data_IF_122691535461
#
_entry.id   IF_122691535461
#
_cell.length_a   1.000
_cell.length_b   1.000
_cell.length_c   1.000
_cell.angle_alpha   90.00
_cell.angle_beta   90.00
_cell.angle_gamma   90.00
#
_symmetry.space_group_name_H-M   'P 1'
#
loop_
_entity.id
_entity.type
_entity.pdbx_description
1 polymer ?
#
# COMPACT_ATOMS: atom_id res chain seq x y z
N UNK A 1 2.81 22.55 16.44
CA UNK A 1 0.98 23.57 15.48
C UNK A 1 0.27 23.70 17.14
N UNK A 2 -0.12 24.82 17.57
CA UNK A 2 -0.88 24.93 18.81
C UNK A 2 -2.15 25.30 17.66
N UNK A 3 -3.44 24.93 18.38
CA UNK A 3 -4.88 24.79 18.01
C UNK A 3 -5.19 25.83 19.19
N UNK A 4 -6.06 26.68 18.53
CA UNK A 4 -6.93 27.43 19.55
C UNK A 4 -7.54 26.96 21.05
N UNK A 5 -8.23 25.59 20.97
CA UNK A 5 -8.76 24.80 21.81
C UNK A 5 -7.82 24.41 22.75
N UNK A 6 -6.61 24.80 22.65
CA UNK A 6 -5.36 24.18 23.49
C UNK A 6 -4.69 22.55 22.96
N UNK A 7 -5.11 22.12 21.21
CA UNK A 7 -4.60 21.13 21.38
C UNK A 7 -3.37 21.29 20.02
N UNK A 8 -2.31 20.30 20.58
CA UNK A 8 -1.17 20.19 19.95
C UNK A 8 -0.90 19.10 19.08
N UNK A 9 -0.62 19.64 17.75
CA UNK A 9 0.05 17.98 17.11
C UNK A 9 1.69 18.89 16.83
N UNK A 10 2.37 17.65 17.39
CA UNK A 10 3.66 17.33 17.07
C UNK A 10 4.09 16.95 16.12
N UNK A 11 5.05 17.21 14.88
CA UNK A 11 5.52 16.38 14.01
C UNK A 11 6.95 15.85 14.22
N UNK A 12 7.70 14.66 14.60
CA UNK A 12 8.59 14.12 14.96
C UNK A 12 9.36 13.58 13.78
N UNK A 13 9.93 13.72 12.93
CA UNK A 13 10.58 13.56 12.17
C UNK A 13 12.40 13.05 12.13
N UNK A 14 12.94 12.31 12.83
CA UNK A 14 14.56 12.19 12.99
C UNK A 14 15.58 12.19 11.96
N UNK A 15 14.77 11.52 10.55
CA UNK A 15 15.63 11.24 9.29
C UNK A 15 15.50 13.27 8.53
N UNK A 16 14.81 13.69 9.10
CA UNK A 16 14.38 15.23 8.41
C UNK A 16 13.75 14.79 6.71
N UNK A 17 13.20 14.40 6.46
CA UNK A 17 12.94 13.88 5.29
C UNK A 17 11.24 14.71 5.24
N UNK A 18 10.31 14.68 6.62
CA UNK A 18 9.06 15.55 5.92
C UNK A 18 9.51 16.97 6.04
N UNK A 19 8.13 17.71 5.56
CA UNK A 19 8.17 18.99 5.66
C UNK A 19 6.53 19.23 5.72
N UNK A 20 6.12 20.54 6.38
CA UNK A 20 5.13 21.12 6.43
C UNK A 20 4.84 22.57 5.49
N UNK A 21 4.02 22.48 4.63
CA UNK A 21 3.64 23.56 3.91
C UNK A 21 2.29 23.82 4.40
N UNK A 22 2.59 25.19 4.41
CA UNK A 22 0.95 25.82 4.53
C UNK A 22 0.43 25.88 3.21
N UNK A 23 -1.02 25.69 2.92
CA UNK A 23 -2.19 25.51 1.81
C UNK A 23 -1.11 24.91 1.05
N UNK A 24 -1.03 23.98 1.21
CA UNK A 24 -0.26 22.95 0.29
C UNK A 24 -1.25 22.47 -1.43
N UNK A 25 -0.75 22.71 -2.50
CA UNK A 25 -1.08 22.90 -4.10
C UNK A 25 -1.23 21.02 -3.99
N UNK A 26 -2.20 20.41 -3.61
CA UNK A 26 -2.45 18.85 -4.14
C UNK A 26 -3.25 18.30 -5.12
N UNK A 27 -2.69 19.43 -6.40
CA UNK A 27 -3.30 19.46 -7.79
C UNK A 27 -2.32 17.93 -7.99
N UNK A 28 -1.63 17.69 -7.99
CA UNK A 28 -0.47 16.47 -8.05
C UNK A 28 -1.06 15.13 -7.66
N UNK A 29 -2.01 15.16 -6.36
CA UNK A 29 -2.30 13.86 -6.06
C UNK A 29 -3.48 13.31 -7.03
N UNK A 30 -3.13 11.86 -7.20
CA UNK A 30 -4.10 10.98 -7.65
C UNK A 30 -5.42 10.30 -6.80
N UNK A 31 -6.07 9.92 -7.22
CA UNK A 31 -7.58 9.66 -6.51
C UNK A 31 -7.24 9.35 -4.62
N UNK A 32 -8.36 9.79 -4.15
CA UNK A 32 -7.99 9.27 -2.64
C UNK A 32 -7.91 7.59 -2.23
N UNK A 33 -7.54 6.89 -2.22
CA UNK A 33 -7.90 5.55 -1.70
C UNK A 33 -9.18 5.10 -0.84
N UNK A 34 -9.78 5.96 -0.36
CA UNK A 34 -11.22 5.27 0.07
C UNK A 34 -12.15 5.58 -1.23
N UNK A 35 -12.17 6.60 -2.11
CA UNK A 35 -12.67 6.87 -3.27
C UNK A 35 -12.42 5.70 -4.74
N UNK A 36 -11.21 5.36 -4.32
CA UNK A 36 -11.39 4.27 -5.58
C UNK A 36 -12.26 3.09 -5.95
N UNK A 37 -12.78 3.07 -7.13
CA UNK A 37 -13.48 2.15 -7.67
C UNK A 37 -12.98 1.58 -8.64
N UNK A 38 -13.49 0.29 -8.98
CA UNK A 38 -13.03 -0.74 -9.96
C UNK A 38 -12.58 0.20 -11.56
N UNK A 39 -13.32 1.09 -11.63
CA UNK A 39 -12.94 1.59 -12.79
C UNK A 39 -12.07 2.84 -12.80
N UNK A 40 -11.44 3.20 -11.73
CA UNK A 40 -10.16 3.89 -11.36
C UNK A 40 -9.10 3.38 -10.87
N UNK A 41 -9.47 1.74 -10.23
CA UNK A 41 -8.07 0.91 -10.18
C UNK A 41 -7.82 0.28 -11.31
N UNK A 42 -8.86 0.47 -12.58
CA UNK A 42 -8.35 -0.33 -13.67
C UNK A 42 -7.91 0.63 -14.42
N UNK A 43 -8.18 2.16 -14.77
CA UNK A 43 -7.30 3.11 -15.21
C UNK A 43 -6.02 3.63 -15.06
N UNK A 44 -5.70 2.79 -13.27
CA UNK A 44 -4.32 3.31 -12.47
C UNK A 44 -3.25 2.26 -13.68
N UNK A 45 -3.74 1.14 -13.26
CA UNK A 45 -3.40 -0.42 -14.16
C UNK A 45 -3.01 -0.56 -15.26
N UNK A 46 -4.08 0.14 -15.91
CA UNK A 46 -3.70 0.15 -17.65
C UNK A 46 -2.79 0.37 -17.93
N UNK A 47 -2.12 -0.45 -19.34
CA UNK A 47 -0.53 0.45 -19.92
C UNK A 47 0.25 0.82 -19.08
N UNK A 48 0.83 -0.20 -17.77
CA UNK A 48 1.29 0.56 -16.71
C UNK A 48 2.07 -0.64 -17.31
N UNK A 49 3.58 -1.15 -17.69
CA UNK A 49 4.71 -2.50 -17.16
C UNK A 49 5.14 -2.05 -15.74
N UNK A 50 5.46 -0.73 -15.65
CA UNK A 50 5.83 -0.90 -13.79
C UNK A 50 5.40 -2.24 -13.39
N UNK A 51 6.39 -2.44 -12.11
CA UNK A 51 5.49 -3.41 -10.58
C UNK A 51 4.56 -2.79 -10.35
N UNK A 52 3.53 -3.52 -10.10
CA UNK A 52 2.25 -3.46 -9.88
C UNK A 52 2.26 -2.61 -8.54
N UNK A 53 3.20 -3.08 -7.25
CA UNK A 53 3.30 -2.20 -6.58
C UNK A 53 3.41 -0.84 -5.99
N UNK A 54 5.29 -0.94 -7.18
CA UNK A 54 5.51 0.89 -7.52
C UNK A 54 4.27 1.09 -7.82
N UNK A 55 3.55 0.97 -9.12
CA UNK A 55 2.27 0.94 -9.40
C UNK A 55 1.39 2.19 -8.48
N UNK A 56 1.13 0.85 -7.48
CA UNK A 56 0.16 1.36 -6.32
C UNK A 56 0.40 1.92 -5.58
N UNK A 57 1.67 2.34 -5.11
CA UNK A 57 2.57 3.39 -3.83
C UNK A 57 2.52 4.89 -4.61
N UNK A 58 2.59 4.91 -5.62
CA UNK A 58 2.53 6.22 -6.69
C UNK A 58 1.34 7.20 -6.57
N UNK A 59 1.93 7.90 -5.17
CA UNK A 59 0.74 9.09 -5.08
C UNK A 59 0.29 9.96 -6.26
N UNK A 60 0.69 10.08 -7.15
CA UNK A 60 0.28 10.46 -8.04
C UNK A 60 -0.72 9.90 -8.73
N UNK A 61 -1.21 8.56 -8.77
CA UNK A 61 -1.95 7.40 -9.46
C UNK A 61 -3.23 7.23 -8.18
N UNK A 62 -2.14 6.91 -6.91
CA UNK A 62 -3.99 6.56 -5.61
C UNK A 62 -2.77 7.11 -4.83
N UNK A 63 -3.42 8.12 -3.85
CA UNK A 63 -3.09 9.13 -2.68
C UNK A 63 -3.59 8.35 -1.50
N UNK A 64 -2.50 8.23 -0.31
CA UNK A 64 -3.09 7.63 0.84
C UNK A 64 -2.69 6.18 1.07
N UNK A 65 -1.82 5.54 -0.53
CA UNK A 65 -1.61 4.10 -0.26
C UNK A 65 -0.18 3.74 -0.02
N UNK A 66 0.34 3.23 1.18
CA UNK A 66 1.79 3.61 1.69
C UNK A 66 2.19 1.91 1.30
N UNK A 67 3.19 2.01 1.96
CA UNK A 67 4.20 0.34 1.72
C UNK A 67 3.74 -0.53 2.70
N UNK A 68 3.08 -0.51 3.67
CA UNK A 68 2.87 -1.32 4.75
C UNK A 68 1.48 -1.90 4.25
N UNK A 69 0.78 -0.82 3.79
CA UNK A 69 -0.57 -1.28 3.60
C UNK A 69 -0.23 -1.97 1.92
N UNK A 70 0.64 -1.39 1.14
CA UNK A 70 0.16 -2.14 -0.43
C UNK A 70 0.68 -3.76 -0.22
N UNK A 71 1.81 -4.15 0.71
CA UNK A 71 2.57 -5.45 0.60
C UNK A 71 1.48 -5.77 1.84
N UNK A 72 0.38 -5.25 2.28
CA UNK A 72 -0.90 -6.26 3.16
C UNK A 72 -1.70 -6.84 1.87
N UNK A 73 -2.00 -5.95 1.33
CA UNK A 73 -3.08 -5.74 0.14
C UNK A 73 -2.54 -6.95 -0.89
N UNK A 74 -1.64 -6.64 -1.38
CA UNK A 74 -0.95 -7.86 -2.27
C UNK A 74 -0.35 -9.00 -1.78
N UNK A 75 -0.01 -9.43 -0.61
CA UNK A 75 -0.63 -10.62 0.13
C UNK A 75 -1.78 -10.94 0.20
N UNK A 76 -2.86 -10.67 0.77
CA UNK A 76 -3.97 -10.89 0.96
C UNK A 76 -4.72 -11.32 -0.56
N UNK A 77 -4.07 -10.46 -1.41
CA UNK A 77 -4.74 -10.76 -3.20
C UNK A 77 -4.50 -11.82 -3.90
N UNK A 78 -3.12 -12.30 -3.28
CA UNK A 78 -2.25 -13.36 -3.37
C UNK A 78 -1.18 -13.38 -5.21
N UNK A 79 -0.98 -11.98 -5.52
CA UNK A 79 -0.43 -11.06 -6.32
C UNK A 79 1.20 -10.83 -5.92
N UNK A 80 1.74 -11.38 -6.65
CA UNK A 80 3.28 -11.25 -6.57
C UNK A 80 3.55 -9.14 -6.68
N UNK A 81 4.48 -8.55 -6.33
CA UNK A 81 4.53 -7.59 -5.90
C UNK A 81 5.30 -6.75 -7.70
N UNK A 82 6.43 -7.60 -7.89
CA UNK A 82 6.82 -7.80 -9.04
C UNK A 82 6.22 -7.65 -10.37
N UNK A 83 4.98 -8.43 -10.38
CA UNK A 83 3.96 -8.63 -11.78
C UNK A 83 3.91 -6.83 -12.09
N UNK A 84 4.10 -6.82 -13.57
CA UNK A 84 3.60 -5.53 -14.36
C UNK A 84 1.89 -5.50 -13.92
N UNK A 85 1.78 -4.13 -13.25
CA UNK A 85 0.53 -3.45 -13.41
C UNK A 85 -0.55 -4.49 -14.46
N UNK A 86 -0.18 -3.90 -15.69
CA UNK A 86 -0.96 -3.98 -16.54
C UNK A 86 -1.66 -5.30 -17.09
N UNK A 87 -0.52 -6.48 -16.08
CA UNK A 87 -0.84 -7.61 -16.51
C UNK A 87 -2.45 -8.89 -15.94
N UNK A 88 -2.20 -7.99 -15.07
CA UNK A 88 -3.86 -8.68 -14.23
C UNK A 88 -5.02 -9.09 -15.27
N UNK A 89 -5.48 -10.03 -14.98
CA UNK A 89 -6.53 -10.76 -14.85
C UNK A 89 -7.79 -9.27 -14.38
N UNK A 90 -8.89 -9.55 -15.17
CA UNK A 90 -10.31 -9.04 -14.32
C UNK A 90 -10.49 -9.49 -13.45
N UNK A 91 -10.07 -11.13 -13.04
CA UNK A 91 -10.65 -11.63 -11.42
C UNK A 91 -9.82 -11.20 -10.64
N UNK A 92 -8.34 -10.90 -10.79
CA UNK A 92 -7.50 -10.43 -10.39
C UNK A 92 -7.38 -8.87 -9.46
N UNK A 93 -7.96 -8.38 -10.35
CA UNK A 93 -8.54 -7.09 -10.44
C UNK A 93 -9.65 -6.72 -9.79
N UNK A 94 -10.49 -7.79 -10.05
CA UNK A 94 -11.62 -7.40 -9.00
C UNK A 94 -11.57 -7.90 -6.90
N UNK A 95 -10.39 -9.18 -7.18
CA UNK A 95 -9.89 -9.45 -6.37
C UNK A 95 -8.67 -8.63 -5.20
N UNK A 96 -7.96 -7.70 -6.55
CA UNK A 96 -7.34 -6.63 -5.54
C UNK A 96 -8.29 -5.69 -4.92
N UNK A 97 -9.02 -5.42 -5.53
CA UNK A 97 -9.99 -4.19 -5.42
C UNK A 97 -10.37 -4.86 -3.55
N UNK A 98 -11.47 -5.43 -3.80
CA UNK A 98 -11.92 -6.03 -2.45
C UNK A 98 -11.05 -6.19 -1.33
N UNK A 99 -9.71 -6.80 -1.53
CA UNK A 99 -8.94 -6.42 -0.37
C UNK A 99 -8.33 -5.18 -0.18
N UNK A 100 -7.92 -4.65 -1.15
CA UNK A 100 -7.64 -2.92 -1.20
C UNK A 100 -9.04 -2.22 0.04
N UNK A 101 -10.10 -2.47 -0.36
CA UNK A 101 -11.86 -1.79 0.72
C UNK A 101 -11.44 -2.60 1.78
N UNK A 102 -11.64 -3.62 1.64
CA UNK A 102 -11.36 -4.71 3.08
C UNK A 102 -10.13 -4.27 4.34
N UNK A 103 -8.78 -4.09 3.49
CA UNK A 103 -7.67 -3.91 4.32
C UNK A 103 -7.85 -2.22 4.68
N UNK A 104 -8.58 -1.42 4.46
CA UNK A 104 -8.53 -0.38 4.43
C UNK A 104 -9.45 0.11 5.62
N UNK A 105 -10.26 -0.16 5.42
CA UNK A 105 -11.70 -0.13 6.84
C UNK A 105 -11.46 -0.94 7.45
N UNK A 106 -10.85 -2.37 7.78
CA UNK A 106 -10.25 -3.18 8.85
C UNK A 106 -9.20 -2.06 9.89
N UNK A 107 -7.88 -2.03 9.15
CA UNK A 107 -6.67 -1.39 9.58
C UNK A 107 -7.24 0.13 10.47
N UNK A 108 -7.77 0.83 9.40
CA UNK A 108 -8.43 2.32 9.91
C UNK A 108 -9.49 1.67 11.22
N UNK A 109 -9.80 1.00 11.52
CA UNK A 109 -10.62 0.64 13.01
C UNK A 109 -9.74 -0.06 14.05
N UNK A 110 -8.39 -0.65 13.64
CA UNK A 110 -7.57 -1.16 14.28
C UNK A 110 -6.39 -0.43 14.28
N UNK A 111 -6.95 1.33 14.26
CA UNK A 111 -5.52 1.91 14.07
C UNK A 111 -4.98 2.42 13.46
N UNK A 112 -4.77 1.73 12.22
CA UNK A 112 -3.67 1.88 11.17
C UNK A 112 -2.78 1.01 10.27
N UNK A 113 -2.20 0.71 9.65
CA UNK A 113 -1.50 -0.14 8.47
C UNK A 113 -0.39 -1.40 9.41
N UNK A 114 0.05 -0.37 10.75
CA UNK A 114 1.05 -1.76 11.23
C UNK A 114 0.38 -2.31 11.89
N UNK A 115 -1.39 -2.74 12.12
CA UNK A 115 -2.20 -3.55 12.29
C UNK A 115 -2.44 -4.71 11.75
N UNK A 116 -1.99 -4.73 10.43
CA UNK A 116 -1.78 -5.68 9.16
C UNK A 116 -1.61 -6.82 9.54
N UNK A 117 -1.74 -8.23 9.26
CA UNK A 117 -1.86 -9.95 9.19
C UNK A 117 0.01 -9.97 9.14
N UNK A 118 0.47 -9.21 7.80
CA UNK A 118 1.37 -9.84 7.43
C UNK A 118 2.39 -9.19 8.19
N UNK A 119 2.04 -7.74 9.31
CA UNK A 119 2.91 -7.59 9.48
C UNK A 119 4.07 -7.54 10.96
N UNK A 120 3.76 -8.03 11.38
CA UNK A 120 4.88 -8.91 12.63
C UNK A 120 5.23 -9.39 11.90
N UNK A 121 5.41 -10.45 10.87
CA UNK A 121 5.98 -11.26 9.78
C UNK A 121 6.83 -9.93 8.61
N UNK A 122 7.08 -9.41 8.57
CA UNK A 122 7.77 -8.47 7.42
C UNK A 122 9.23 -8.14 8.47
N UNK A 123 9.87 -9.12 9.05
CA UNK A 123 11.24 -9.55 9.88
C UNK A 123 12.13 -9.95 8.74
N UNK A 124 14.06 -10.08 8.99
CA UNK A 124 14.43 -11.18 8.18
C UNK A 124 14.23 -12.38 8.25
N UNK A 125 13.75 -13.35 7.86
CA UNK A 125 13.42 -14.96 8.09
C UNK A 125 12.18 -15.01 8.51
N UNK A 126 11.19 -14.09 8.34
CA UNK A 126 9.81 -14.28 8.77
C UNK A 126 9.07 -15.12 8.19
N UNK A 127 7.83 -15.53 8.46
CA UNK A 127 7.26 -17.00 7.89
C UNK A 127 5.78 -16.10 7.46
N UNK A 128 5.09 -16.57 5.98
CA UNK A 128 3.66 -16.32 5.77
C UNK A 128 2.57 -17.02 6.89
N UNK A 129 1.99 -16.07 6.87
CA UNK A 129 0.62 -16.22 8.16
C UNK A 129 -0.15 -17.04 7.25
N UNK A 130 -0.33 -17.02 5.90
CA UNK A 130 -1.51 -18.17 5.24
C UNK A 130 -0.68 -19.80 5.26
N UNK A 131 0.44 -19.62 4.71
CA UNK A 131 1.03 -21.00 4.54
C UNK A 131 2.46 -21.16 5.05
N UNK A 132 2.70 -20.29 5.65
CA UNK A 132 4.01 -20.63 6.67
C UNK A 132 5.57 -20.98 5.95
N UNK A 133 5.15 -20.32 4.57
CA UNK A 133 6.32 -20.66 3.88
C UNK A 133 7.70 -19.39 4.15
N UNK A 134 8.89 -19.30 4.14
CA UNK A 134 9.73 -17.82 4.05
C UNK A 134 9.18 -16.90 3.67
N UNK A 135 8.78 -16.01 3.63
CA UNK A 135 8.87 -14.65 3.13
C UNK A 135 10.25 -14.07 2.25
N UNK A 136 9.73 -13.65 1.30
CA UNK A 136 11.23 -13.24 0.33
C UNK A 136 11.40 -11.93 0.47
N UNK A 137 12.40 -11.34 0.97
CA UNK A 137 12.67 -9.78 1.27
C UNK A 137 13.40 -8.95 0.05
N UNK A 138 13.04 -8.10 -0.39
CA UNK A 138 13.70 -7.44 -1.58
C UNK A 138 13.17 -6.29 -1.35
N UNK A 139 14.21 -5.36 -2.86
CA UNK A 139 13.51 -4.14 -3.25
C UNK A 139 12.52 -3.92 -4.45
N UNK A 140 11.49 -3.30 -4.45
CA UNK A 140 10.49 -2.76 -5.36
C UNK A 140 10.17 -1.31 -5.35
N UNK A 141 10.38 -0.39 -6.16
CA UNK A 141 9.97 1.05 -6.26
C UNK A 141 10.74 1.15 -5.26
N UNK A 142 12.40 0.95 -4.92
CA UNK A 142 12.94 1.68 -3.72
C UNK A 142 12.72 1.19 -2.34
N UNK A 143 11.53 0.56 -2.68
CA UNK A 143 11.00 0.40 -0.98
C UNK A 143 11.20 -1.28 -0.99
N UNK A 144 11.28 -1.15 0.62
CA UNK A 144 11.57 -2.83 1.09
C UNK A 144 9.97 -3.54 1.01
N UNK A 145 9.71 -4.88 0.68
CA UNK A 145 9.12 -5.18 0.07
C UNK A 145 9.18 -6.96 0.79
N UNK A 146 8.07 -7.66 1.13
CA UNK A 146 8.11 -8.66 2.17
C UNK A 146 6.96 -9.36 1.11
N UNK A 147 7.48 -10.69 -0.01
CA UNK A 147 5.88 -11.61 -0.63
C UNK A 147 6.02 -12.82 -0.16
N UNK A 148 5.19 -13.87 -0.17
CA UNK A 148 5.45 -14.90 -0.03
C UNK A 148 5.64 -15.83 -1.69
N UNK A 149 6.52 -16.83 -1.57
CA UNK A 149 6.72 -17.02 -3.11
C UNK A 149 5.75 -18.53 -3.23
N UNK A 150 4.92 -19.07 -2.35
CA UNK A 150 4.45 -19.87 -2.46
C UNK A 150 2.83 -19.64 -2.91
N UNK A 151 2.45 -18.68 -2.61
CA UNK A 151 0.82 -17.80 -2.89
C UNK A 151 0.92 -16.82 -3.62
N UNK A 152 1.57 -15.54 -3.80
CA UNK A 152 1.83 -14.92 -4.38
C UNK A 152 2.43 -14.77 -5.67
N UNK A 153 1.55 -15.23 -7.10
CA UNK A 153 2.19 -15.01 -8.46
C UNK A 153 1.62 -13.84 -8.89
#
# INVERSE_FOLDING_TARGET
>A
VEFEDGGLLTIRDPRRLGSVELNPKVDNLGSDIYQIDGRGLNAVLRGSSRPIKARLMDQKQIAGLGNLLTDEILWRSSIDPRRSADSLSKEEKRCLLYHLKSAINQLTELGGSHMGKLQDNRVISGFCPKDGAFLERYKVGGRTTYSCPKHQR
#
